data_IF_221192539466
#
_entry.id   IF_221192539466
#
_cell.length_a   1.000
_cell.length_b   1.000
_cell.length_c   1.000
_cell.angle_alpha   90.00
_cell.angle_beta   90.00
_cell.angle_gamma   90.00
#
_symmetry.space_group_name_H-M   'P 1'
#
loop_
_entity.id
_entity.type
_entity.pdbx_description
1 polymer ?
#
# COMPACT_ATOMS: atom_id res chain seq x y z
N UNK A 1 10.07 27.09 -7.30
CA UNK A 1 10.36 25.18 -6.74
C UNK A 1 10.09 25.45 -5.53
N UNK A 2 9.25 24.33 -5.27
CA UNK A 2 9.31 23.66 -3.45
C UNK A 2 10.39 22.61 -3.39
N UNK A 3 10.95 22.99 -2.52
CA UNK A 3 12.13 21.86 -1.86
C UNK A 3 11.85 21.06 -0.65
N UNK A 4 11.48 19.52 -0.93
CA UNK A 4 11.31 19.72 0.51
C UNK A 4 12.76 19.28 1.46
N UNK A 5 12.27 20.13 2.45
CA UNK A 5 13.76 20.36 3.64
C UNK A 5 13.86 19.12 4.67
N UNK A 6 12.43 19.07 5.24
CA UNK A 6 12.36 17.83 6.40
C UNK A 6 10.89 16.99 6.02
N UNK A 7 10.86 16.03 7.07
CA UNK A 7 10.01 14.86 6.94
C UNK A 7 10.22 14.92 8.42
N UNK A 8 9.26 14.80 9.14
CA UNK A 8 8.48 14.19 10.59
C UNK A 8 7.51 13.45 10.45
N UNK A 9 7.85 12.29 11.05
CA UNK A 9 6.57 11.60 11.14
C UNK A 9 6.25 11.41 12.99
N UNK A 10 4.74 11.70 13.47
CA UNK A 10 4.19 11.39 14.20
C UNK A 10 3.99 9.52 15.06
N UNK A 11 4.20 10.09 15.89
CA UNK A 11 3.43 8.01 16.86
C UNK A 11 2.19 8.27 17.10
N UNK A 12 0.96 9.09 16.01
CA UNK A 12 0.03 9.58 16.55
C UNK A 12 -0.94 7.96 15.89
N UNK A 13 -2.40 8.05 16.15
CA UNK A 13 -3.11 7.27 15.77
C UNK A 13 -3.41 7.10 14.02
N UNK A 14 -3.16 8.50 13.59
CA UNK A 14 -3.74 8.73 12.23
C UNK A 14 -1.68 8.82 11.52
N UNK A 15 -1.34 8.16 11.76
CA UNK A 15 0.01 7.81 11.34
C UNK A 15 0.43 9.36 10.54
N UNK A 16 0.65 10.49 11.22
CA UNK A 16 0.48 12.12 10.75
C UNK A 16 2.10 11.86 10.27
N UNK A 17 2.00 12.39 8.62
CA UNK A 17 3.51 13.13 8.21
C UNK A 17 3.53 14.65 8.52
N UNK A 18 4.37 15.25 8.88
CA UNK A 18 5.05 16.49 8.60
C UNK A 18 6.12 16.52 7.92
N UNK A 19 5.69 17.38 6.70
CA UNK A 19 6.41 17.89 5.36
C UNK A 19 6.86 19.15 5.35
N UNK A 20 8.17 19.18 5.66
CA UNK A 20 8.80 21.25 5.14
C UNK A 20 8.66 21.51 4.38
N UNK A 21 8.57 22.57 3.07
CA UNK A 21 8.85 22.68 1.95
C UNK A 21 9.61 24.20 2.22
N UNK A 22 10.77 24.54 1.35
CA UNK A 22 11.28 25.77 0.93
C UNK A 22 11.01 25.95 0.08
N UNK A 23 9.92 27.19 -0.63
CA UNK A 23 9.59 27.29 -1.45
C UNK A 23 10.11 28.88 -2.25
N UNK A 24 10.84 28.89 -3.17
CA UNK A 24 11.51 29.76 -4.33
C UNK A 24 10.26 30.67 -4.68
N UNK A 25 11.03 31.72 -4.74
CA UNK A 25 10.34 33.24 -5.21
C UNK A 25 9.74 33.03 -6.56
N UNK A 26 10.19 32.19 -7.71
CA UNK A 26 9.51 31.03 -8.54
C UNK A 26 8.38 31.25 -8.83
N UNK A 27 7.72 30.64 -7.83
CA UNK A 27 5.86 30.45 -7.36
C UNK A 27 5.37 31.77 -7.79
N UNK A 28 5.82 32.80 -7.27
CA UNK A 28 5.23 34.15 -7.08
C UNK A 28 5.77 35.11 -8.34
N UNK A 29 6.54 34.98 -8.89
CA UNK A 29 7.17 35.85 -10.34
C UNK A 29 6.10 35.30 -11.32
N UNK A 30 6.30 34.03 -11.76
CA UNK A 30 5.12 34.03 -13.07
C UNK A 30 3.86 33.66 -12.88
N UNK A 31 2.95 33.94 -13.01
CA UNK A 31 1.72 33.83 -13.15
C UNK A 31 0.83 32.76 -14.07
N UNK A 32 1.91 32.43 -15.19
CA UNK A 32 1.21 31.57 -16.24
C UNK A 32 1.83 30.05 -15.94
N UNK A 33 3.00 29.55 -15.00
CA UNK A 33 2.95 28.47 -14.78
C UNK A 33 3.27 28.09 -13.35
N UNK A 34 2.60 27.29 -13.51
CA UNK A 34 2.56 26.23 -11.67
C UNK A 34 3.99 25.41 -11.62
N UNK A 35 4.23 25.63 -10.34
CA UNK A 35 5.13 25.56 -9.75
C UNK A 35 4.91 24.15 -9.13
N UNK A 36 5.59 22.63 -9.24
CA UNK A 36 5.77 21.42 -8.66
C UNK A 36 6.64 20.91 -7.91
N UNK A 37 6.37 19.94 -6.58
CA UNK A 37 7.45 19.78 -5.89
C UNK A 37 8.00 18.88 -6.52
N UNK A 38 9.48 17.74 -6.22
CA UNK A 38 9.96 16.74 -6.75
C UNK A 38 8.18 15.58 -5.81
N UNK A 39 8.09 14.63 -6.33
CA UNK A 39 7.20 13.13 -5.69
C UNK A 39 7.76 13.19 -4.57
N UNK A 40 6.83 12.94 -3.37
CA UNK A 40 7.63 12.40 -2.62
C UNK A 40 6.04 11.39 -2.04
N UNK A 41 6.43 10.08 -0.87
CA UNK A 41 5.40 9.68 -0.59
C UNK A 41 5.11 9.05 1.13
N UNK A 42 3.97 8.74 0.67
CA UNK A 42 2.83 9.01 2.42
C UNK A 42 1.67 8.47 2.17
N UNK A 43 1.69 6.96 3.12
CA UNK A 43 1.03 6.66 3.10
C UNK A 43 0.28 5.22 1.87
N UNK A 44 2.15 4.41 1.37
CA UNK A 44 1.88 4.14 0.25
C UNK A 44 1.70 4.43 -1.16
N UNK A 45 1.59 5.50 -0.59
CA UNK A 45 0.96 6.57 -2.32
C UNK A 45 2.28 7.38 -2.53
N UNK A 46 2.06 8.05 -4.06
CA UNK A 46 3.27 9.05 -4.08
C UNK A 46 2.34 10.88 -4.41
N UNK A 47 2.65 11.26 -4.28
CA UNK A 47 1.99 12.80 -3.74
C UNK A 47 3.21 14.08 -4.52
N UNK A 48 2.85 15.30 -4.92
CA UNK A 48 3.39 16.19 -5.17
C UNK A 48 2.71 17.42 -4.69
N UNK A 49 3.23 18.38 -4.59
CA UNK A 49 2.37 19.67 -4.08
C UNK A 49 2.81 20.31 -5.30
N UNK A 50 1.80 21.44 -5.60
CA UNK A 50 1.47 22.23 -6.34
C UNK A 50 1.48 23.47 -6.49
N UNK A 51 1.73 24.71 -6.95
CA UNK A 51 1.09 26.28 -6.78
C UNK A 51 0.41 26.87 -8.04
N UNK A 52 -0.40 27.21 -7.76
CA UNK A 52 -0.64 28.08 -9.10
C UNK A 52 -0.94 29.34 -8.53
N UNK A 53 -0.59 29.69 -9.25
CA UNK A 53 -0.72 31.40 -9.60
C UNK A 53 -1.87 32.37 -10.46
N UNK A 54 -2.68 33.52 -9.24
CA UNK A 54 -3.62 34.33 -10.09
C UNK A 54 -2.59 35.94 -9.84
N UNK A 55 -2.90 36.86 -10.42
CA UNK A 55 -2.37 38.04 -10.55
C UNK A 55 -2.31 38.42 -8.84
N UNK A 56 -3.07 38.03 -7.98
CA UNK A 56 -3.57 38.62 -6.77
C UNK A 56 -3.21 37.00 -5.85
N UNK A 57 -3.42 36.20 -6.22
CA UNK A 57 -3.54 34.67 -5.07
C UNK A 57 -2.63 34.12 -5.21
N UNK A 58 -2.08 33.73 -4.50
CA UNK A 58 -1.07 32.30 -4.36
C UNK A 58 -2.40 31.31 -4.26
N UNK A 59 -2.49 29.71 -4.75
CA UNK A 59 -3.27 28.64 -4.47
C UNK A 59 -2.20 27.28 -4.16
N UNK A 60 -2.20 26.59 -3.58
CA UNK A 60 -1.53 25.74 -3.10
C UNK A 60 -2.55 24.36 -3.12
N UNK A 61 -1.98 23.29 -3.48
CA UNK A 61 -2.75 21.99 -3.85
C UNK A 61 -1.89 20.91 -3.36
N UNK A 62 -2.71 20.30 -2.87
CA UNK A 62 -2.03 18.64 -3.15
C UNK A 62 -2.52 17.66 -4.24
N UNK A 63 -0.94 16.96 -4.49
CA UNK A 63 -1.39 16.17 -6.52
C UNK A 63 -1.23 14.59 -5.88
N UNK A 64 -1.84 13.84 -6.02
CA UNK A 64 -1.91 12.39 -5.78
C UNK A 64 -1.03 11.72 -7.41
N UNK A 65 0.16 11.67 -6.97
CA UNK A 65 0.57 11.09 -8.76
C UNK A 65 0.40 9.58 -9.19
N UNK A 66 0.08 8.70 -7.89
CA UNK A 66 -0.13 7.31 -8.13
C UNK A 66 -1.65 6.96 -8.64
N UNK A 67 -2.19 7.56 -9.36
CA UNK A 67 -3.87 7.61 -9.64
C UNK A 67 -3.83 6.23 -10.13
N UNK A 68 -5.04 5.42 -10.41
CA UNK A 68 -5.13 4.56 -10.70
C UNK A 68 -6.51 3.97 -11.05
N UNK A 69 -7.30 3.57 -12.32
CA UNK A 69 -8.58 3.36 -12.26
C UNK A 69 -9.37 2.49 -11.36
N UNK A 70 -10.59 2.91 -10.56
CA UNK A 70 -11.17 2.21 -9.75
C UNK A 70 -10.78 2.36 -8.26
N UNK A 71 -9.34 3.08 -8.25
CA UNK A 71 -8.81 3.57 -7.03
C UNK A 71 -9.34 4.60 -6.34
N UNK A 72 -9.53 4.45 -5.03
CA UNK A 72 -9.72 5.90 -4.44
C UNK A 72 -9.25 5.89 -3.12
N UNK A 73 -8.08 7.05 -2.94
CA UNK A 73 -7.76 7.64 -1.85
C UNK A 73 -8.03 8.79 -1.18
N UNK A 74 -8.70 8.71 0.05
CA UNK A 74 -9.24 9.38 1.22
C UNK A 74 -7.74 10.14 2.09
N UNK A 75 -7.60 11.16 2.74
CA UNK A 75 -6.45 11.75 3.05
C UNK A 75 -6.96 13.05 3.82
N UNK A 76 -6.60 13.23 5.59
CA UNK A 76 -6.94 14.31 5.95
C UNK A 76 -5.53 15.07 5.88
N UNK A 77 -5.90 16.32 5.28
CA UNK A 77 -4.14 17.39 5.01
C UNK A 77 -4.47 18.49 5.64
N UNK A 78 -3.69 19.43 5.89
CA UNK A 78 -3.02 20.52 6.74
C UNK A 78 -2.07 21.20 5.90
N UNK A 79 -2.33 22.39 4.86
CA UNK A 79 -1.11 23.63 4.45
C UNK A 79 -0.91 24.64 5.44
N UNK A 80 -0.04 24.69 5.88
CA UNK A 80 0.62 26.00 6.64
C UNK A 80 1.58 26.64 6.30
N UNK A 81 1.17 28.23 5.59
CA UNK A 81 2.80 28.86 5.40
C UNK A 81 3.42 29.36 6.76
N UNK A 82 4.38 29.24 7.23
CA UNK A 82 4.90 29.72 8.41
C UNK A 82 5.47 30.98 8.02
N UNK A 83 4.93 31.76 9.17
CA UNK A 83 5.17 33.46 9.40
C UNK A 83 6.48 33.02 10.10
N UNK A 84 7.59 34.36 9.70
CA UNK A 84 8.97 34.50 10.44
C UNK A 84 9.06 35.10 11.62
N UNK A 85 7.94 35.64 12.06
CA UNK A 85 7.76 36.86 13.49
C UNK A 85 7.26 35.70 14.69
N UNK A 86 6.26 35.11 14.38
CA UNK A 86 5.61 34.44 15.28
C UNK A 86 4.46 33.23 14.48
N UNK A 87 4.57 32.00 15.62
CA UNK A 87 3.80 31.08 14.66
C UNK A 87 2.07 31.24 15.30
N UNK A 88 1.64 31.97 15.58
CA UNK A 88 -0.19 32.51 15.87
C UNK A 88 0.00 33.11 14.62
N UNK A 89 0.71 33.83 13.29
CA UNK A 89 0.01 34.58 12.19
C UNK A 89 0.36 33.72 11.44
N UNK A 90 0.94 32.16 11.27
CA UNK A 90 0.75 31.71 10.64
C UNK A 90 -0.74 31.09 9.55
N UNK A 91 -0.49 31.18 8.46
CA UNK A 91 -1.92 31.19 7.73
C UNK A 91 -1.94 29.90 7.47
N UNK A 92 -3.50 28.73 7.36
CA UNK A 92 -3.34 27.93 6.67
C UNK A 92 -4.86 27.18 6.29
N UNK A 93 -4.73 25.95 5.71
CA UNK A 93 -5.88 25.45 5.13
C UNK A 93 -6.19 23.88 5.48
N UNK A 94 -7.25 23.39 5.64
CA UNK A 94 -7.08 21.91 6.48
C UNK A 94 -8.80 21.24 5.44
N UNK A 95 -8.01 19.85 4.97
CA UNK A 95 -8.77 18.65 4.64
C UNK A 95 -9.22 17.55 5.11
N UNK A 96 -10.29 17.38 5.63
CA UNK A 96 -10.61 15.86 6.35
C UNK A 96 -11.19 15.19 5.62
N UNK A 97 -10.96 13.94 5.54
CA UNK A 97 -11.26 12.65 4.40
C UNK A 97 -11.71 13.31 3.13
N UNK A 98 -10.33 14.17 2.77
CA UNK A 98 -10.73 14.70 1.07
C UNK A 98 -10.41 13.42 0.37
N UNK A 99 -11.20 13.30 -0.94
CA UNK A 99 -11.27 11.62 -1.69
C UNK A 99 -10.61 12.41 -3.21
N UNK A 100 -9.38 11.75 -3.13
CA UNK A 100 -8.75 11.66 -4.75
C UNK A 100 -9.22 10.73 -5.45
N UNK A 101 -9.30 10.94 -6.70
CA UNK A 101 -9.58 9.72 -7.37
C UNK A 101 -8.83 10.01 -9.33
N UNK A 102 -8.79 9.23 -10.10
CA UNK A 102 -8.18 9.65 -11.25
C UNK A 102 -8.75 11.02 -11.55
N UNK A 103 -9.93 10.94 -12.01
CA UNK A 103 -10.41 12.40 -12.78
C UNK A 103 -10.16 13.64 -11.47
N UNK A 104 -10.36 13.23 -10.79
CA UNK A 104 -9.97 14.50 -9.07
C UNK A 104 -8.64 14.52 -8.34
N UNK A 105 -7.44 14.08 -9.25
CA UNK A 105 -6.30 13.56 -8.32
C UNK A 105 -5.62 14.80 -7.66
N UNK A 106 -6.12 16.15 -8.11
CA UNK A 106 -5.62 17.51 -7.26
C UNK A 106 -6.73 18.23 -6.65
N UNK A 107 -6.41 18.58 -5.18
CA UNK A 107 -7.13 19.13 -3.88
C UNK A 107 -6.06 20.09 -3.88
N UNK A 108 -6.79 21.09 -3.12
CA UNK A 108 -6.21 22.14 -2.34
C UNK A 108 -7.21 23.65 -2.67
N UNK A 109 -6.51 24.79 -2.34
CA UNK A 109 -6.85 25.91 -2.61
C UNK A 109 -6.41 26.63 -3.04
N UNK A 110 -7.38 27.72 -4.02
CA UNK A 110 -7.00 28.34 -5.15
C UNK A 110 -6.65 29.57 -4.78
N UNK A 111 -7.47 30.07 -3.18
CA UNK A 111 -7.04 31.11 -2.81
C UNK A 111 -6.69 31.61 -2.01
N UNK A 112 -5.57 30.81 -1.28
CA UNK A 112 -5.01 30.12 -0.23
C UNK A 112 -4.18 31.94 0.53
N UNK A 113 -3.75 32.35 -0.12
CA UNK A 113 -3.04 33.51 0.75
C UNK A 113 -2.70 34.67 -0.79
N UNK A 114 -3.01 35.78 -0.12
CA UNK A 114 -2.59 36.97 -1.27
C UNK A 114 -1.34 37.27 -1.43
N UNK A 115 -0.76 37.72 -2.64
CA UNK A 115 0.63 37.73 -2.83
C UNK A 115 1.13 38.52 -2.35
N UNK A 116 0.20 39.81 -2.05
CA UNK A 116 0.74 41.01 -1.03
C UNK A 116 0.95 40.73 0.31
N UNK A 117 0.26 40.05 0.55
CA UNK A 117 0.25 39.40 1.97
C UNK A 117 1.66 38.86 2.46
N UNK A 118 1.83 37.98 1.59
CA UNK A 118 3.13 37.09 1.80
C UNK A 118 4.39 38.27 1.60
N UNK A 119 4.51 38.95 1.26
CA UNK A 119 6.00 39.62 1.26
C UNK A 119 5.12 41.06 2.51
N UNK A 120 4.36 41.82 2.41
CA UNK A 120 3.73 42.21 3.50
C UNK A 120 3.28 42.29 5.12
N UNK A 121 3.60 40.83 5.21
CA UNK A 121 2.86 40.22 6.64
C UNK A 121 4.29 39.19 6.61
N UNK A 122 5.74 39.36 6.89
CA UNK A 122 6.81 38.64 7.28
C UNK A 122 6.60 37.40 7.42
N UNK A 123 5.90 36.41 5.89
CA UNK A 123 6.39 35.29 5.43
C UNK A 123 7.37 34.93 4.73
N UNK A 124 7.83 35.80 3.76
CA UNK A 124 9.05 35.71 2.88
C UNK A 124 10.18 36.14 3.54
N UNK A 125 11.51 35.66 3.24
CA UNK A 125 12.70 36.11 3.20
C UNK A 125 12.90 37.34 2.50
N UNK A 126 14.81 38.11 2.84
CA UNK A 126 14.85 38.83 1.75
C UNK A 126 14.96 38.42 -0.04
N UNK A 127 14.92 37.05 -0.13
CA UNK A 127 15.04 36.49 -1.45
C UNK A 127 13.74 36.06 -2.01
N UNK A 128 12.87 36.57 -1.11
CA UNK A 128 11.26 36.64 -1.70
C UNK A 128 11.14 34.52 -1.35
N UNK A 129 11.86 33.89 -0.64
CA UNK A 129 11.59 32.25 -0.15
C UNK A 129 10.61 32.45 0.77
N UNK A 130 10.08 31.21 1.08
CA UNK A 130 9.03 31.06 2.17
C UNK A 130 8.86 29.79 2.55
N UNK A 131 8.29 29.39 3.78
CA UNK A 131 8.64 27.81 4.72
C UNK A 131 6.48 27.76 4.45
N UNK A 132 6.49 26.38 3.77
CA UNK A 132 5.40 26.11 3.70
C UNK A 132 5.76 24.53 4.37
N UNK A 133 4.73 24.12 4.98
CA UNK A 133 4.38 23.02 6.02
C UNK A 133 3.30 21.94 5.69
N UNK A 134 3.43 21.13 5.30
CA UNK A 134 1.99 20.03 5.03
C UNK A 134 2.19 19.07 5.89
N UNK A 135 0.95 18.76 6.46
CA UNK A 135 0.73 17.85 7.26
C UNK A 135 -0.44 16.59 6.42
N UNK A 136 -0.22 15.39 6.27
CA UNK A 136 -0.99 14.79 6.04
C UNK A 136 -1.14 13.57 6.87
N UNK A 137 -2.32 13.24 7.08
CA UNK A 137 -3.03 11.77 8.06
C UNK A 137 -3.87 10.83 7.38
N UNK A 138 -3.95 9.96 8.57
CA UNK A 138 -5.61 8.85 7.93
C UNK A 138 -5.91 9.08 6.58
N UNK A 139 -4.39 8.59 5.73
CA UNK A 139 -4.40 7.77 4.31
C UNK A 139 -5.11 6.45 4.45
N UNK A 140 -6.02 6.46 3.52
CA UNK A 140 -6.73 5.28 3.09
C UNK A 140 -6.69 5.16 1.88
N UNK A 141 -6.28 3.76 1.31
CA UNK A 141 -6.77 3.61 0.16
C UNK A 141 -7.93 2.59 -0.32
N UNK A 142 -8.42 2.38 -0.83
CA UNK A 142 -9.83 2.01 -1.56
C UNK A 142 -9.63 1.19 -3.29
N UNK A 143 -9.88 0.12 -3.18
CA UNK A 143 -9.99 -0.02 -4.54
C UNK A 143 -11.29 -0.75 -4.95
N UNK A 144 -11.77 -0.12 -5.76
CA UNK A 144 -13.82 -0.55 -5.63
C UNK A 144 -13.92 -0.92 -6.99
N UNK A 145 -14.30 -2.39 -7.36
CA UNK A 145 -14.60 -3.15 -8.68
C UNK A 145 -15.20 -4.41 -8.57
N UNK A 146 -15.96 -5.04 -9.92
CA UNK A 146 -16.24 -6.06 -9.79
C UNK A 146 -15.80 -7.20 -10.68
N UNK A 147 -16.18 -8.16 -10.55
CA UNK A 147 -15.93 -9.37 -11.31
C UNK A 147 -17.35 -9.82 -12.44
N UNK A 148 -16.78 -9.52 -13.61
CA UNK A 148 -18.37 -9.97 -14.64
C UNK A 148 -18.21 -11.51 -14.29
N UNK A 149 -19.19 -12.04 -14.09
CA UNK A 149 -19.18 -13.45 -14.16
C UNK A 149 -19.97 -14.09 -15.61
N UNK A 150 -19.11 -15.34 -16.14
CA UNK A 150 -19.21 -15.59 -17.56
C UNK A 150 -20.49 -16.41 -17.29
N UNK A 151 -21.25 -16.06 -18.49
CA UNK A 151 -22.68 -16.82 -18.57
C UNK A 151 -22.95 -18.41 -18.71
N UNK A 152 -21.64 -18.97 -19.15
CA UNK A 152 -21.12 -20.16 -18.45
C UNK A 152 -20.98 -21.16 -17.85
N UNK A 153 -21.21 -20.09 -16.49
CA UNK A 153 -20.85 -20.11 -15.12
C UNK A 153 -22.15 -20.45 -14.81
N UNK A 154 -22.77 -18.90 -15.24
CA UNK A 154 -24.51 -18.68 -14.74
C UNK A 154 -25.10 -19.96 -14.89
N UNK A 155 -25.46 -20.26 -15.93
CA UNK A 155 -25.71 -21.59 -16.39
C UNK A 155 -25.16 -22.62 -15.20
N UNK A 156 -24.13 -22.99 -14.85
CA UNK A 156 -24.32 -24.02 -13.91
C UNK A 156 -24.78 -24.29 -12.81
N UNK A 157 -24.72 -22.74 -12.21
CA UNK A 157 -25.28 -22.18 -11.15
C UNK A 157 -26.90 -22.26 -10.99
N UNK A 158 -27.64 -22.05 -12.28
CA UNK A 158 -28.74 -22.28 -12.13
C UNK A 158 -29.47 -24.04 -12.81
N UNK A 159 -28.79 -24.75 -12.87
CA UNK A 159 -28.90 -26.18 -13.07
C UNK A 159 -28.90 -26.90 -11.91
N UNK A 160 -28.05 -26.15 -10.75
CA UNK A 160 -27.67 -26.97 -9.77
C UNK A 160 -28.82 -27.04 -8.54
N UNK A 161 -29.36 -25.64 -9.00
CA UNK A 161 -30.72 -25.28 -8.21
C UNK A 161 -31.76 -26.48 -8.71
N UNK A 162 -32.27 -26.76 -9.84
CA UNK A 162 -33.22 -27.64 -10.69
C UNK A 162 -32.95 -29.31 -9.96
N UNK A 163 -31.67 -29.80 -9.48
CA UNK A 163 -31.80 -31.15 -9.55
C UNK A 163 -32.23 -31.36 -8.03
N UNK A 164 -32.24 -30.68 -7.26
CA UNK A 164 -32.35 -31.08 -5.59
C UNK A 164 -33.90 -31.27 -5.39
N UNK A 165 -34.58 -30.53 -6.41
CA UNK A 165 -36.18 -30.65 -6.25
C UNK A 165 -36.65 -32.32 -7.11
N UNK A 166 -35.92 -33.15 -7.74
CA UNK A 166 -36.32 -34.12 -8.08
C UNK A 166 -35.61 -35.75 -7.88
N UNK A 167 -35.74 -35.82 -6.55
CA UNK A 167 -35.64 -37.28 -5.77
C UNK A 167 -36.42 -37.48 -4.67
N UNK A 168 -37.72 -38.05 -5.93
CA UNK A 168 -38.61 -39.15 -5.09
C UNK A 168 -39.04 -39.75 -6.11
N UNK A 169 -37.78 -41.23 -6.34
CA UNK A 169 -38.28 -42.39 -6.98
C UNK A 169 -37.37 -42.95 -7.29
N UNK A 170 -37.46 -44.60 -6.53
CA UNK A 170 -36.68 -45.47 -6.70
C UNK A 170 -37.28 -46.38 -7.78
N UNK A 171 -37.21 -47.05 -8.96
CA UNK A 171 -37.39 -48.00 -10.00
C UNK A 171 -37.17 -48.03 -11.42
N UNK A 172 -35.64 -49.34 -11.72
CA UNK A 172 -35.70 -49.88 -13.19
C UNK A 172 -34.70 -49.18 -13.73
N UNK A 173 -33.48 -49.28 -14.85
CA UNK A 173 -33.76 -50.49 -14.69
C UNK A 173 -32.58 -50.58 -16.27
N UNK A 174 -31.67 -51.36 -16.38
CA UNK A 174 -30.48 -51.46 -17.19
C UNK A 174 -30.42 -51.22 -18.59
N UNK A 175 -29.96 -49.97 -19.62
CA UNK A 175 -29.65 -50.60 -20.92
C UNK A 175 -28.81 -49.83 -21.05
N UNK A 176 -27.30 -50.67 -21.46
CA UNK A 176 -26.07 -50.79 -22.37
C UNK A 176 -25.55 -49.33 -23.07
N UNK A 177 -24.19 -49.04 -22.46
CA UNK A 177 -23.22 -48.57 -22.88
C UNK A 177 -23.19 -48.37 -24.53
N UNK A 178 -23.22 -47.28 -25.09
CA UNK A 178 -22.79 -46.71 -26.57
C UNK A 178 -21.68 -45.77 -26.30
N UNK A 179 -20.51 -45.89 -26.66
CA UNK A 179 -19.88 -44.84 -26.43
C UNK A 179 -19.23 -43.78 -27.65
N UNK A 180 -19.90 -42.70 -27.75
CA UNK A 180 -19.79 -41.80 -28.74
C UNK A 180 -18.98 -40.49 -28.00
N UNK A 181 -17.40 -40.55 -27.87
CA UNK A 181 -16.60 -39.45 -27.20
C UNK A 181 -16.51 -38.52 -27.97
N UNK A 182 -17.29 -37.23 -27.61
CA UNK A 182 -17.23 -36.28 -27.40
C UNK A 182 -16.31 -35.56 -26.41
N UNK A 183 -15.05 -35.40 -26.61
CA UNK A 183 -14.10 -34.94 -25.63
C UNK A 183 -14.71 -34.31 -24.85
N UNK A 184 -15.45 -34.11 -23.69
CA UNK A 184 -15.25 -32.81 -22.60
C UNK A 184 -13.77 -32.10 -22.56
N UNK A 185 -13.87 -30.33 -22.75
CA UNK A 185 -13.11 -29.60 -22.93
C UNK A 185 -12.24 -30.02 -21.48
N UNK A 186 -11.08 -30.77 -21.13
CA UNK A 186 -10.41 -31.06 -20.19
C UNK A 186 -10.37 -29.64 -18.97
N UNK A 187 -10.86 -29.49 -18.06
CA UNK A 187 -10.91 -28.44 -17.50
C UNK A 187 -10.20 -27.01 -17.27
N UNK A 188 -11.48 -26.53 -18.03
CA UNK A 188 -11.10 -24.96 -18.23
C UNK A 188 -11.41 -23.84 -16.43
N UNK A 189 -9.68 -23.76 -16.55
CA UNK A 189 -9.98 -23.37 -14.69
C UNK A 189 -10.34 -22.01 -15.13
N UNK A 190 -11.64 -21.99 -13.73
CA UNK A 190 -12.50 -20.76 -13.85
C UNK A 190 -12.07 -19.88 -13.14
N UNK A 191 -11.32 -18.92 -13.29
CA UNK A 191 -10.40 -17.71 -12.61
C UNK A 191 -11.00 -16.38 -13.42
N UNK A 192 -11.21 -15.64 -12.64
CA UNK A 192 -11.75 -14.17 -12.52
C UNK A 192 -10.73 -13.60 -12.48
N UNK A 193 -10.71 -12.21 -13.30
CA UNK A 193 -9.69 -11.43 -12.61
C UNK A 193 -9.86 -10.37 -13.09
N UNK A 194 -9.20 -9.13 -12.20
CA UNK A 194 -9.66 -7.66 -11.65
C UNK A 194 -8.38 -7.05 -13.24
N UNK A 195 -8.96 -5.34 -12.94
CA UNK A 195 -7.88 -4.88 -13.74
C UNK A 195 -6.84 -4.36 -12.94
N UNK A 196 -5.62 -4.23 -13.22
CA UNK A 196 -4.70 -3.56 -12.20
C UNK A 196 -4.56 -3.02 -11.35
N UNK A 197 -3.92 -2.12 -10.57
CA UNK A 197 -4.34 -1.53 -9.46
C UNK A 197 -2.78 -0.60 -8.98
N UNK A 198 -2.66 0.57 -8.43
CA UNK A 198 -1.20 0.90 -7.82
C UNK A 198 -1.05 0.87 -6.42
N UNK A 199 -0.07 0.50 -5.65
CA UNK A 199 0.38 0.69 -4.45
C UNK A 199 0.99 0.32 -3.86
N UNK A 200 1.73 0.66 -2.74
CA UNK A 200 3.22 1.17 -1.90
C UNK A 200 4.17 0.61 -3.38
N UNK A 201 3.80 1.28 -4.42
CA UNK A 201 5.07 1.26 -5.56
C UNK A 201 4.92 -0.24 -6.70
N UNK A 202 3.92 -0.72 -6.05
CA UNK A 202 3.51 -2.30 -6.63
C UNK A 202 2.31 -2.01 -7.57
N UNK A 203 2.08 -3.16 -8.41
CA UNK A 203 1.03 -3.03 -9.70
C UNK A 203 0.21 -4.74 -8.94
N UNK A 204 -0.75 -4.05 -8.45
CA UNK A 204 -1.41 -5.10 -7.91
C UNK A 204 -2.66 -5.70 -8.82
N UNK A 205 -3.20 -7.11 -8.62
CA UNK A 205 -4.69 -7.60 -9.04
C UNK A 205 -5.11 -8.53 -8.08
N UNK A 206 -6.50 -8.66 -8.39
CA UNK A 206 -7.26 -9.68 -7.29
C UNK A 206 -7.54 -11.16 -8.49
N UNK A 207 -7.13 -11.85 -8.16
CA UNK A 207 -7.83 -13.19 -8.80
C UNK A 207 -8.62 -14.01 -8.07
N UNK A 208 -10.37 -14.41 -8.86
CA UNK A 208 -11.03 -15.33 -8.10
C UNK A 208 -11.11 -16.23 -8.50
N UNK A 209 -11.06 -17.52 -7.77
CA UNK A 209 -11.34 -19.43 -8.34
C UNK A 209 -12.54 -18.99 -7.34
N UNK A 210 -14.06 -19.70 -8.63
CA UNK A 210 -15.14 -19.71 -8.03
C UNK A 210 -15.32 -20.90 -7.19
N UNK A 211 -14.26 -21.88 -7.88
CA UNK A 211 -14.63 -23.56 -7.35
C UNK A 211 -13.05 -24.20 -6.79
N UNK A 212 -12.40 -23.73 -6.36
CA UNK A 212 -11.51 -24.06 -5.55
C UNK A 212 -10.47 -23.16 -5.89
N UNK A 213 -8.82 -23.65 -6.17
CA UNK A 213 -7.60 -23.27 -5.48
C UNK A 213 -7.07 -23.28 -6.81
N UNK A 214 -5.51 -21.89 -6.73
CA UNK A 214 -5.13 -21.19 -7.99
C UNK A 214 -4.25 -22.84 -9.04
N UNK A 215 -4.12 -23.87 -7.62
CA UNK A 215 -3.40 -25.08 -8.43
C UNK A 215 -3.66 -26.64 -8.56
N UNK A 216 -5.29 -26.13 -7.83
CA UNK A 216 -6.13 -27.81 -7.63
C UNK A 216 -6.74 -27.68 -9.39
N UNK A 217 -6.61 -28.60 -10.13
CA UNK A 217 -7.55 -29.14 -10.74
C UNK A 217 -9.47 -28.78 -10.02
N UNK A 218 -10.28 -28.17 -10.68
CA UNK A 218 -11.32 -28.15 -10.47
C UNK A 218 -12.03 -29.28 -10.16
N UNK A 219 -11.33 -30.06 -8.60
CA UNK A 219 -11.75 -31.38 -8.32
C UNK A 219 -12.00 -31.35 -6.94
N UNK A 220 -11.39 -30.00 -5.80
CA UNK A 220 -11.16 -29.86 -4.57
C UNK A 220 -12.69 -30.23 -4.01
N UNK A 221 -12.43 -31.26 -3.06
CA UNK A 221 -13.32 -31.21 -1.77
C UNK A 221 -14.30 -30.04 -1.66
N UNK A 222 -15.69 -29.81 -1.69
CA UNK A 222 -16.29 -28.35 -1.16
C UNK A 222 -16.16 -27.90 -2.05
N UNK A 223 -17.28 -26.62 -2.85
CA UNK A 223 -17.01 -25.75 -3.75
C UNK A 223 -16.88 -24.61 -2.69
N UNK A 224 -15.68 -24.58 -2.56
CA UNK A 224 -14.88 -23.11 -1.84
C UNK A 224 -14.07 -22.67 -2.72
N UNK A 225 -14.66 -20.99 -2.25
CA UNK A 225 -14.16 -20.06 -3.69
C UNK A 225 -12.94 -19.96 -2.90
N UNK A 226 -11.69 -19.31 -3.63
CA UNK A 226 -10.77 -18.50 -3.14
C UNK A 226 -10.30 -17.38 -3.83
N UNK A 227 -9.48 -16.13 -3.20
CA UNK A 227 -9.52 -14.95 -3.80
C UNK A 227 -7.76 -14.77 -3.58
N UNK A 228 -7.13 -14.38 -4.46
CA UNK A 228 -5.45 -14.20 -4.59
C UNK A 228 -5.07 -12.91 -4.76
N UNK A 229 -4.84 -11.96 -4.10
CA UNK A 229 -4.06 -10.55 -4.19
C UNK A 229 -2.66 -10.72 -4.88
N UNK A 230 -2.41 -10.94 -6.10
CA UNK A 230 -1.55 -11.30 -6.72
C UNK A 230 -0.79 -9.38 -7.28
N UNK A 231 0.56 -9.72 -6.52
CA UNK A 231 1.59 -8.72 -7.49
C UNK A 231 1.85 -8.62 -8.50
N UNK A 232 2.05 -7.72 -9.20
CA UNK A 232 2.61 -7.68 -10.60
C UNK A 232 3.66 -7.25 -11.08
N UNK A 233 4.83 -6.63 -10.30
CA UNK A 233 5.75 -5.82 -10.24
C UNK A 233 7.21 -5.92 -9.19
N UNK A 234 7.83 -5.68 -9.15
CA UNK A 234 8.97 -5.69 -7.96
C UNK A 234 9.56 -7.23 -7.67
N UNK A 235 9.41 -8.04 -8.10
CA UNK A 235 9.89 -9.41 -8.32
C UNK A 235 11.14 -10.24 -7.51
N UNK A 236 11.91 -8.87 -7.42
CA UNK A 236 13.41 -9.25 -6.94
C UNK A 236 13.37 -9.40 -5.41
N UNK A 237 12.13 -8.66 -4.50
CA UNK A 237 12.26 -9.04 -3.38
C UNK A 237 10.63 -9.30 -3.16
N UNK A 238 11.15 -10.16 -1.67
CA UNK A 238 8.99 -10.58 -1.12
C UNK A 238 8.45 -9.16 -0.73
N UNK A 239 7.61 -9.39 -0.87
CA UNK A 239 6.09 -7.61 -0.01
C UNK A 239 5.62 -9.09 0.94
N UNK A 240 5.40 -7.89 2.06
CA UNK A 240 4.74 -8.01 3.36
C UNK A 240 3.24 -6.79 2.90
N UNK A 241 2.25 -7.43 2.85
CA UNK A 241 1.04 -6.89 2.44
C UNK A 241 0.13 -6.87 3.23
N UNK A 242 -0.27 -6.01 3.72
CA UNK A 242 -2.08 -6.15 4.70
C UNK A 242 -3.06 -5.42 4.07
N UNK A 243 -4.10 -6.34 4.09
CA UNK A 243 -5.25 -5.61 3.08
C UNK A 243 -6.33 -5.73 4.11
N UNK A 244 -7.76 -5.20 3.84
CA UNK A 244 -9.10 -5.93 3.61
C UNK A 244 -10.06 -6.01 2.90
N UNK A 245 -10.85 -7.24 2.47
CA UNK A 245 -11.49 -8.01 1.39
C UNK A 245 -12.64 -7.82 1.40
N UNK A 246 -13.88 -7.19 0.89
CA UNK A 246 -15.09 -7.31 1.33
C UNK A 246 -15.75 -7.76 -0.64
N UNK A 247 -16.26 -9.07 -0.59
CA UNK A 247 -17.07 -9.60 -1.53
C UNK A 247 -18.38 -9.74 -1.65
N UNK A 248 -19.41 -9.10 -2.38
CA UNK A 248 -20.57 -9.15 -2.73
C UNK A 248 -20.78 -8.16 -2.37
N UNK A 249 -22.27 -7.70 -1.88
CA UNK A 249 -23.16 -6.54 -1.72
C UNK A 249 -24.69 -6.98 -0.72
N UNK A 250 -24.83 -5.79 0.04
CA UNK A 250 -26.19 -6.08 1.05
C UNK A 250 -26.07 -7.57 1.83
N UNK A 251 -27.21 -7.82 1.90
CA UNK A 251 -27.15 -9.41 2.76
C UNK A 251 -26.24 -10.71 2.12
N UNK A 252 -26.01 -10.55 1.15
CA UNK A 252 -24.92 -11.03 0.27
C UNK A 252 -23.45 -10.35 0.21
N UNK A 253 -22.81 -10.38 1.57
CA UNK A 253 -21.84 -10.00 1.71
C UNK A 253 -20.82 -10.39 2.10
N UNK A 254 -19.69 -10.68 2.30
CA UNK A 254 -18.69 -11.94 2.90
C UNK A 254 -17.13 -10.75 3.08
N UNK A 255 -16.58 -10.82 4.14
CA UNK A 255 -15.38 -9.69 4.77
C UNK A 255 -14.94 -10.18 5.19
N UNK A 256 -13.25 -10.80 4.59
CA UNK A 256 -12.16 -11.01 5.39
C UNK A 256 -11.79 -10.51 6.51
N UNK A 257 -12.13 -9.75 7.08
CA UNK A 257 -11.12 -8.66 7.90
C UNK A 257 -9.93 -8.52 7.71
N UNK A 258 -8.58 -8.23 8.54
CA UNK A 258 -7.76 -8.12 8.05
C UNK A 258 -6.76 -9.32 7.94
N UNK A 259 -6.61 -9.34 6.94
CA UNK A 259 -5.59 -9.97 5.99
C UNK A 259 -4.15 -10.17 6.40
N UNK A 260 -2.86 -10.41 6.81
CA UNK A 260 -1.81 -10.32 6.39
C UNK A 260 -0.82 -11.42 6.00
N UNK A 261 -0.55 -11.26 4.52
CA UNK A 261 0.50 -12.07 3.59
C UNK A 261 1.35 -11.69 3.18
N UNK A 262 2.21 -12.65 2.73
CA UNK A 262 4.27 -12.53 2.18
C UNK A 262 3.66 -12.83 0.71
N UNK A 263 3.56 -11.68 0.05
CA UNK A 263 3.62 -11.76 -1.98
C UNK A 263 5.60 -12.31 -1.88
N UNK A 264 5.85 -13.43 -2.54
CA UNK A 264 7.23 -14.13 -2.73
C UNK A 264 7.38 -13.32 -4.00
N UNK A 265 8.68 -13.74 -4.66
CA UNK A 265 9.61 -13.46 -5.65
C UNK A 265 8.90 -13.67 -7.20
N UNK A 266 8.06 -14.26 -6.77
CA UNK A 266 7.11 -14.81 -8.15
C UNK A 266 6.04 -13.48 -7.95
N UNK A 267 5.55 -13.09 -7.06
CA UNK A 267 4.19 -12.18 -6.79
C UNK A 267 2.90 -13.06 -6.19
N UNK A 268 3.66 -14.36 -5.73
CA UNK A 268 2.21 -15.21 -5.36
C UNK A 268 1.90 -14.98 -3.99
N UNK A 269 0.87 -14.59 -3.51
CA UNK A 269 0.15 -14.93 -1.98
C UNK A 269 -0.40 -16.52 -1.89
N UNK A 270 -0.54 -16.46 -0.42
CA UNK A 270 -1.08 -17.37 0.26
C UNK A 270 -2.98 -17.50 -0.11
N UNK A 271 -3.62 -16.30 0.02
CA UNK A 271 -4.75 -16.38 -0.66
C UNK A 271 -5.59 -16.43 0.35
N UNK A 272 -6.83 -15.87 0.45
CA UNK A 272 -7.81 -16.16 1.05
C UNK A 272 -9.10 -17.14 0.71
N UNK A 273 -9.22 -18.60 1.87
CA UNK A 273 -10.35 -19.37 1.42
C UNK A 273 -11.34 -19.58 1.79
N UNK A 274 -12.15 -18.90 1.96
CA UNK A 274 -13.88 -18.40 2.32
C UNK A 274 -14.45 -19.82 2.04
N UNK A 275 -14.85 -20.40 3.45
CA UNK A 275 -15.70 -21.79 3.41
C UNK A 275 -17.29 -20.85 3.34
N UNK A 276 -17.39 -20.04 2.13
CA UNK A 276 -18.57 -19.13 1.38
C UNK A 276 -18.83 -20.09 -0.25
N UNK A 277 -19.88 -20.21 -0.14
CA UNK A 277 -20.42 -20.88 -1.79
C UNK A 277 -20.26 -19.64 -2.72
N UNK A 278 -19.28 -19.53 -3.82
CA UNK A 278 -19.50 -18.38 -4.80
C UNK A 278 -21.04 -18.04 -5.36
N UNK A 279 -21.65 -19.07 -5.57
CA UNK A 279 -23.04 -18.94 -5.86
C UNK A 279 -24.27 -17.84 -5.26
N UNK A 280 -23.79 -17.84 -3.75
CA UNK A 280 -24.15 -17.01 -3.08
C UNK A 280 -24.07 -15.05 -3.21
N UNK A 281 -22.98 -14.84 -3.49
CA UNK A 281 -22.00 -13.90 -3.60
C UNK A 281 -22.48 -12.82 -5.37
N UNK A 282 -22.95 -14.26 -5.78
CA UNK A 282 -23.05 -13.49 -7.21
C UNK A 282 -24.33 -12.89 -7.54
N UNK A 283 -24.49 -11.58 -8.07
CA UNK A 283 -25.62 -10.77 -8.08
C UNK A 283 -25.74 -9.99 -9.16
N UNK A 284 -26.76 -10.41 -10.18
CA UNK A 284 -26.80 -9.83 -11.53
C UNK A 284 -26.01 -10.30 -12.62
N UNK A 285 -25.29 -11.27 -11.86
CA UNK A 285 -24.05 -12.27 -13.11
C UNK A 285 -23.05 -10.57 -12.91
N UNK A 286 -22.58 -10.89 -11.53
CA UNK A 286 -21.49 -9.79 -10.98
C UNK A 286 -21.22 -10.47 -9.52
N UNK A 287 -20.14 -10.05 -9.20
CA UNK A 287 -19.53 -10.36 -7.71
C UNK A 287 -18.95 -8.80 -7.13
N UNK A 288 -19.21 -7.84 -6.90
CA UNK A 288 -18.98 -6.69 -6.63
C UNK A 288 -17.41 -6.91 -5.56
N UNK A 289 -16.80 -6.29 -5.94
CA UNK A 289 -15.01 -6.11 -4.44
C UNK A 289 -15.10 -4.67 -4.40
N UNK A 290 -15.05 -4.72 -3.05
CA UNK A 290 -13.90 -3.70 -2.26
C UNK A 290 -12.93 -4.00 -1.15
N UNK A 291 -11.84 -3.41 -2.09
CA UNK A 291 -10.17 -3.50 -1.14
C UNK A 291 -9.96 -2.60 -0.56
N UNK A 292 -9.69 -2.61 0.51
CA UNK A 292 -9.03 -1.38 1.48
C UNK A 292 -7.44 -2.05 1.76
N UNK A 293 -6.27 -1.31 0.97
CA UNK A 293 -5.03 -1.31 1.42
C UNK A 293 -4.17 -0.97 2.21
N UNK A 294 -3.68 -1.60 3.35
CA UNK A 294 -3.26 -0.79 4.51
C UNK A 294 -2.07 -1.31 4.44
N UNK A 295 -1.23 -2.11 3.99
CA UNK A 295 0.47 -1.99 3.91
C UNK A 295 0.77 -2.78 2.88
N UNK A 296 1.88 -2.43 2.06
CA UNK A 296 3.04 -3.12 0.97
C UNK A 296 4.10 -2.66 1.25
N UNK A 297 5.00 -3.47 1.76
CA UNK A 297 6.65 -3.27 1.80
C UNK A 297 7.58 -4.74 1.49
N UNK A 298 8.44 -4.16 0.78
CA UNK A 298 9.79 -4.98 0.88
C UNK A 298 9.71 -5.05 2.01
N UNK A 299 10.02 -6.74 1.95
CA UNK A 299 11.16 -7.22 3.16
C UNK A 299 12.53 -7.54 2.33
N UNK A 300 13.27 -7.31 3.31
CA UNK A 300 14.73 -7.64 3.33
C UNK A 300 15.41 -8.33 4.08
N UNK A 301 15.77 -9.59 4.08
CA UNK A 301 16.08 -10.21 5.40
C UNK A 301 17.70 -9.75 5.54
N UNK A 302 18.12 -9.66 6.66
CA UNK A 302 19.59 -9.41 7.38
C UNK A 302 20.00 -10.39 7.66
N UNK A 303 20.51 -10.79 7.56
CA UNK A 303 21.40 -12.35 8.64
C UNK A 303 22.40 -11.87 9.47
N UNK A 304 22.23 -11.62 10.78
CA UNK A 304 23.08 -11.20 11.88
C UNK A 304 23.75 -12.05 12.70
N UNK A 305 24.61 -12.57 12.69
CA UNK A 305 24.80 -13.82 13.63
C UNK A 305 24.81 -13.55 15.02
N UNK A 306 24.77 -13.49 16.25
CA UNK A 306 24.97 -13.35 17.17
C UNK A 306 25.94 -14.07 18.06
N UNK A 307 27.68 -14.31 18.00
CA UNK A 307 28.16 -15.40 18.37
C UNK A 307 27.84 -15.15 19.91
N UNK A 308 27.57 -15.86 20.65
CA UNK A 308 27.97 -16.52 22.03
C UNK A 308 28.71 -16.71 22.23
N UNK A 309 29.85 -16.06 22.63
CA UNK A 309 31.47 -16.55 23.49
C UNK A 309 31.03 -17.24 24.86
N UNK A 310 30.95 -18.95 24.61
CA UNK A 310 31.39 -19.54 25.59
C UNK A 310 32.76 -19.73 26.13
N UNK A 311 32.79 -19.15 27.27
CA UNK A 311 34.29 -18.98 27.67
C UNK A 311 35.04 -20.82 28.24
N UNK A 312 35.97 -20.70 27.34
CA UNK A 312 37.28 -21.85 27.72
C UNK A 312 36.88 -22.63 28.05
N UNK A 313 37.09 -24.07 27.34
CA UNK A 313 37.55 -25.51 28.02
C UNK A 313 39.11 -25.29 28.22
N UNK A 314 38.78 -25.17 29.85
CA UNK A 314 39.77 -25.52 30.82
C UNK A 314 40.10 -25.24 32.33
N UNK A 315 39.66 -26.65 32.92
CA UNK A 315 40.06 -26.67 34.24
C UNK A 315 39.50 -25.71 35.56
N UNK A 316 38.20 -26.69 36.09
CA UNK A 316 38.57 -26.23 37.24
C UNK A 316 37.67 -24.94 38.30
N UNK A 317 36.81 -24.87 38.83
CA UNK A 317 36.21 -24.38 40.08
C UNK A 317 35.14 -23.22 39.92
N UNK A 318 34.20 -23.31 40.88
CA UNK A 318 33.21 -22.05 41.61
C UNK A 318 32.72 -21.00 40.59
N UNK A 319 31.18 -21.74 41.20
CA UNK A 319 30.39 -20.37 41.39
C UNK A 319 30.46 -18.86 40.46
N UNK A 320 30.36 -18.62 39.60
CA UNK A 320 29.91 -17.15 39.29
C UNK A 320 28.87 -17.55 37.99
N UNK A 321 27.40 -16.87 37.89
CA UNK A 321 26.72 -16.49 36.79
C UNK A 321 27.09 -16.98 35.40
N UNK A 322 26.97 -17.59 34.61
CA UNK A 322 27.20 -17.66 33.42
C UNK A 322 26.34 -17.20 32.58
N UNK A 323 27.20 -15.62 32.40
CA UNK A 323 26.96 -14.14 31.77
C UNK A 323 27.70 -15.23 29.77
N UNK A 324 26.75 -15.25 29.22
CA UNK A 324 26.96 -15.09 27.91
C UNK A 324 27.03 -13.84 27.51
N UNK A 325 28.42 -13.99 26.88
CA UNK A 325 28.35 -12.21 26.25
C UNK A 325 28.12 -12.63 24.75
N UNK A 326 27.02 -11.71 24.15
CA UNK A 326 26.89 -11.99 23.12
C UNK A 326 28.19 -10.83 22.07
N UNK A 327 28.80 -11.08 21.15
CA UNK A 327 29.85 -10.22 20.41
C UNK A 327 28.92 -9.36 19.40
N UNK A 328 28.75 -7.94 19.24
CA UNK A 328 28.55 -7.28 18.47
C UNK A 328 28.89 -7.69 17.25
N UNK A 329 27.45 -8.05 16.24
CA UNK A 329 28.14 -7.99 14.48
C UNK A 329 27.89 -6.77 13.80
N UNK A 330 28.23 -7.12 12.78
CA UNK A 330 28.15 -6.33 11.89
C UNK A 330 27.85 -6.63 10.39
N UNK A 331 26.34 -6.87 9.98
CA UNK A 331 26.02 -6.85 9.07
C UNK A 331 25.75 -5.97 7.44
N UNK A 332 26.27 -5.92 6.50
CA UNK A 332 26.41 -5.03 5.51
C UNK A 332 24.91 -5.10 5.09
N UNK A 333 24.72 -4.12 4.13
CA UNK A 333 23.22 -4.43 3.32
C UNK A 333 23.15 -3.12 2.24
N UNK A 334 22.24 -3.42 1.34
CA UNK A 334 22.12 -1.87 0.35
C UNK A 334 20.51 -1.82 0.39
N UNK A 335 20.37 -0.31 -0.27
CA UNK A 335 19.22 -0.41 -0.42
C UNK A 335 18.93 -0.33 -1.88
N UNK A 336 17.46 -0.18 -2.35
CA UNK A 336 17.01 -0.65 -4.22
C UNK A 336 17.80 0.50 -4.66
N UNK A 337 18.78 1.75 -4.34
CA UNK A 337 19.06 2.66 -5.07
C UNK A 337 20.58 1.98 -4.80
N UNK A 338 20.99 0.64 -4.52
CA UNK A 338 22.36 0.54 -4.39
C UNK A 338 22.99 0.78 -2.99
N UNK A 339 22.74 1.56 -2.27
CA UNK A 339 23.71 2.81 -1.20
C UNK A 339 23.60 1.87 -0.29
N UNK A 340 25.16 2.13 -0.08
CA UNK A 340 25.84 0.94 1.02
C UNK A 340 24.89 1.41 2.85
N UNK A 341 24.59 0.35 3.59
CA UNK A 341 23.81 0.42 4.67
C UNK A 341 24.82 -0.95 5.51
N UNK A 342 24.77 -0.30 6.79
CA UNK A 342 25.34 -1.56 7.72
C UNK A 342 24.35 -1.21 9.45
N UNK A 343 23.92 -2.70 9.57
CA UNK A 343 23.01 -2.66 10.48
C UNK A 343 24.13 -3.63 11.61
N UNK A 344 24.16 -2.87 12.67
CA UNK A 344 25.27 -3.55 14.20
C UNK A 344 23.94 -3.43 15.02
N UNK A 345 24.51 -5.10 15.77
CA UNK A 345 23.28 -5.53 16.80
C UNK A 345 24.60 -5.39 18.16
N UNK A 346 23.78 -4.56 18.85
CA UNK A 346 24.11 -4.20 20.79
C UNK A 346 23.03 -5.01 21.41
N UNK A 347 24.10 -5.90 22.10
CA UNK A 347 23.54 -7.07 22.89
C UNK A 347 23.85 -6.60 24.43
N UNK A 348 24.32 -5.64 24.41
CA UNK A 348 24.48 -4.81 26.22
C UNK A 348 23.45 -4.74 26.96
N UNK A 349 22.37 -4.39 26.26
CA UNK A 349 21.42 -3.93 27.33
C UNK A 349 20.18 -5.08 27.32
N UNK A 350 19.34 -5.24 28.47
CA UNK A 350 17.93 -5.74 28.50
C UNK A 350 17.38 -5.84 27.00
N UNK A 351 17.44 -5.10 26.37
CA UNK A 351 16.88 -5.45 24.86
C UNK A 351 17.92 -5.36 23.26
N UNK A 352 17.63 -6.23 22.87
CA UNK A 352 18.63 -6.10 21.33
C UNK A 352 18.34 -4.44 20.47
N UNK A 353 19.29 -3.86 20.84
CA UNK A 353 19.22 -3.08 19.88
C UNK A 353 19.95 -2.76 18.45
N UNK A 354 19.46 -2.12 17.67
CA UNK A 354 20.10 -2.06 16.23
C UNK A 354 20.47 -1.02 15.72
N UNK A 355 21.73 -0.37 15.68
CA UNK A 355 22.27 0.52 15.02
C UNK A 355 22.42 0.38 13.17
N UNK A 356 21.56 0.97 13.02
CA UNK A 356 21.72 1.62 11.16
C UNK A 356 22.42 2.35 11.14
N UNK A 357 23.29 2.24 9.99
CA UNK A 357 24.26 3.83 9.82
C UNK A 357 24.45 3.42 8.24
N UNK A 358 24.22 4.38 7.22
CA UNK A 358 24.14 4.69 5.84
C UNK A 358 26.12 5.22 5.68
N UNK A 359 26.24 4.04 4.60
CA UNK A 359 28.13 4.41 4.48
C UNK A 359 28.08 5.22 3.41
N UNK A 360 27.30 5.36 2.56
CA UNK A 360 27.75 6.21 1.15
C UNK A 360 27.83 7.67 1.19
N UNK A 361 28.04 8.33 2.34
CA UNK A 361 28.02 9.57 2.96
C UNK A 361 28.24 10.84 1.78
N UNK A 362 29.43 10.33 1.15
CA UNK A 362 30.17 11.35 -0.12
C UNK A 362 29.07 11.16 -0.72
N UNK A 363 27.73 10.61 -1.36
CA UNK A 363 26.87 10.55 -2.36
C UNK A 363 25.76 11.64 -1.48
N UNK A 364 25.79 11.70 -0.48
CA UNK A 364 24.98 12.72 0.17
C UNK A 364 25.31 14.35 -0.07
N UNK A 365 24.69 15.05 -0.88
CA UNK A 365 24.73 16.48 -1.35
C UNK A 365 25.19 17.64 -0.19
N UNK A 366 26.21 18.46 -0.44
CA UNK A 366 26.80 18.82 0.71
C UNK A 366 25.92 19.71 1.62
N UNK A 367 24.82 20.31 0.39
CA UNK A 367 23.80 21.42 0.70
C UNK A 367 22.70 20.93 1.89
N UNK A 368 22.65 19.52 2.12
CA UNK A 368 22.24 19.12 2.62
C UNK A 368 22.29 18.42 4.28
N UNK A 369 23.57 18.54 4.21
CA UNK A 369 24.67 18.74 5.39
C UNK A 369 24.73 19.80 6.25
N UNK A 370 23.82 20.38 6.73
CA UNK A 370 23.12 21.69 7.78
C UNK A 370 22.73 21.21 9.01
#
# INVERSE_FOLDING_TARGET
MALLYRLVKLPDRFQTHVFTFVVTKSVTRDPDRDVTSKEFACGHQKWSITFSRTDKMLGAYLVWKSASESVRVYVDFTFTILNREHFSVNESFAGKQVKFTTDCPAQGNRNYIPVSDLYGRNFTDANGEFQLELSIGHVRTLYDTEFCVPTSLTSRLMHHHHQIQNHHNPAAGNALQHQYGTASPRGSKCKLETSYFTFGGFDWNLALYPHGVKDASCTSVEGRMSVYLNRCTGFDHQCRVRYMLVLGDGDKRLDSGVLDDVSDSDGKSYGWHPRYKFSELVTKGTVRVHLEMLLANTLSEVISSIVITGINQHGVSSAASSGVVASPTKTQCYDRDKHAWSIRSDCQSETVRLHMVYKDIQNVPRNHLR
#
